data_IF_283884738649
#
_entry.id   IF_283884738649
#
_cell.length_a   1.000
_cell.length_b   1.000
_cell.length_c   1.000
_cell.angle_alpha   90.00
_cell.angle_beta   90.00
_cell.angle_gamma   90.00
#
_symmetry.space_group_name_H-M   'P 1'
#
loop_
_entity.id
_entity.type
_entity.pdbx_description
1 polymer ?
#
# COMPACT_ATOMS: atom_id res chain seq x y z
N UNK A 1 5.25 1.20 27.54
CA UNK A 1 6.28 0.43 26.29
C UNK A 1 6.13 0.79 25.17
N UNK A 2 4.71 0.94 24.93
CA UNK A 2 4.50 0.26 23.05
C UNK A 2 4.34 1.62 22.71
N UNK A 3 4.03 2.87 23.59
CA UNK A 3 4.31 4.43 22.78
C UNK A 3 5.65 4.92 22.25
N UNK A 4 6.28 4.39 22.43
CA UNK A 4 8.13 5.03 22.03
C UNK A 4 8.55 4.82 20.92
N UNK A 5 8.00 3.48 20.16
CA UNK A 5 8.17 2.83 19.29
C UNK A 5 7.39 3.38 17.87
N UNK A 6 6.17 3.55 18.14
CA UNK A 6 4.85 4.12 17.39
C UNK A 6 4.97 5.71 17.59
N UNK A 7 5.73 6.48 18.43
CA UNK A 7 5.82 7.64 18.43
C UNK A 7 7.16 7.58 17.80
N UNK A 8 8.04 6.77 17.31
CA UNK A 8 9.71 7.11 16.83
C UNK A 8 8.78 7.03 15.91
N UNK A 9 8.23 5.58 15.19
CA UNK A 9 7.74 5.96 13.97
C UNK A 9 6.85 7.09 13.55
N UNK A 10 6.10 7.89 14.14
CA UNK A 10 5.74 9.06 13.75
C UNK A 10 6.36 10.15 13.96
N UNK A 11 7.42 10.28 15.04
CA UNK A 11 8.00 11.23 14.71
C UNK A 11 9.50 11.13 13.45
N UNK A 12 9.79 9.96 13.10
CA UNK A 12 10.24 10.36 11.64
C UNK A 12 9.80 10.28 10.95
N UNK A 13 7.98 9.64 10.10
CA UNK A 13 7.32 10.01 9.33
C UNK A 13 6.87 11.29 9.40
N UNK A 14 7.18 12.01 10.55
CA UNK A 14 6.42 13.27 10.50
C UNK A 14 7.72 14.40 10.00
N UNK A 15 8.69 14.22 10.56
CA UNK A 15 10.11 15.07 10.27
C UNK A 15 10.56 14.61 9.05
N UNK A 16 10.26 13.37 8.18
CA UNK A 16 10.43 13.47 7.07
C UNK A 16 9.66 13.39 6.18
N UNK A 17 8.77 13.97 6.04
CA UNK A 17 7.61 14.81 4.71
C UNK A 17 8.18 15.22 3.82
N UNK A 18 9.73 15.42 4.02
CA UNK A 18 10.71 15.79 2.59
C UNK A 18 11.64 14.74 2.12
N UNK A 19 12.42 13.83 3.45
CA UNK A 19 13.72 13.27 2.69
C UNK A 19 13.35 11.69 2.51
N UNK A 20 12.61 11.09 2.50
CA UNK A 20 12.30 9.69 2.88
C UNK A 20 11.42 8.56 1.29
N UNK A 21 10.36 10.20 0.68
CA UNK A 21 10.07 8.59 -0.65
C UNK A 21 11.24 9.48 -1.84
N UNK A 22 11.82 10.31 -1.70
CA UNK A 22 12.62 10.58 -2.38
C UNK A 22 14.04 9.57 -2.76
N UNK A 23 14.76 9.00 -1.54
CA UNK A 23 15.47 7.98 -1.67
C UNK A 23 15.45 6.48 -1.65
N UNK A 24 14.42 6.29 -1.48
CA UNK A 24 13.79 4.79 -1.48
C UNK A 24 13.55 4.22 -0.45
N UNK A 25 12.31 3.40 -0.21
CA UNK A 25 12.02 2.70 1.04
C UNK A 25 13.22 1.83 1.78
N UNK A 26 13.96 2.04 2.84
CA UNK A 26 14.78 0.68 3.55
C UNK A 26 14.08 -0.14 3.74
N UNK A 27 14.69 -1.10 3.28
CA UNK A 27 13.75 -2.55 2.71
C UNK A 27 14.07 -3.36 4.19
N UNK A 28 14.56 -3.70 4.94
CA UNK A 28 14.61 -4.22 6.17
C UNK A 28 13.92 -3.34 7.15
N UNK A 29 13.73 -2.30 7.38
CA UNK A 29 12.86 -1.75 8.38
C UNK A 29 11.31 -1.90 8.18
N UNK A 30 11.07 -2.21 6.62
CA UNK A 30 9.87 -1.72 5.95
C UNK A 30 8.66 -3.65 6.10
N UNK A 31 10.33 -4.45 6.30
CA UNK A 31 9.62 -5.74 6.11
C UNK A 31 9.83 -6.39 7.48
N UNK A 32 10.82 -5.72 8.74
CA UNK A 32 10.62 -6.23 9.90
C UNK A 32 8.86 -5.67 10.33
N UNK A 33 8.51 -4.00 10.13
CA UNK A 33 7.16 -3.71 10.43
C UNK A 33 6.15 -3.92 9.54
N UNK A 34 6.22 -4.83 8.71
CA UNK A 34 4.56 -5.93 7.61
C UNK A 34 4.60 -6.91 8.87
N UNK A 35 5.98 -7.72 9.16
CA UNK A 35 6.01 -9.00 9.84
C UNK A 35 5.49 -8.82 11.93
N UNK A 36 5.42 -7.34 12.06
CA UNK A 36 4.64 -7.33 13.04
C UNK A 36 3.38 -7.03 12.79
N UNK A 37 2.60 -6.06 11.62
CA UNK A 37 1.06 -5.72 11.73
C UNK A 37 0.88 -7.01 11.51
N UNK A 38 0.86 -7.62 10.73
CA UNK A 38 1.05 -9.07 10.19
C UNK A 38 0.39 -10.22 11.66
N UNK A 39 1.91 -10.11 12.56
CA UNK A 39 1.38 -10.73 13.64
C UNK A 39 0.64 -9.81 14.59
N UNK A 40 0.01 -8.55 14.07
CA UNK A 40 -1.21 -8.06 15.20
C UNK A 40 -2.21 -8.18 14.47
N UNK A 41 -2.70 -8.31 13.47
CA UNK A 41 -3.53 -9.21 12.81
C UNK A 41 -4.21 -10.15 13.13
N UNK A 42 -3.62 -10.95 12.88
CA UNK A 42 -3.82 -12.36 13.73
C UNK A 42 -4.23 -12.18 15.10
N UNK A 43 -4.17 -11.30 15.96
CA UNK A 43 -4.12 -11.20 17.33
C UNK A 43 -5.39 -10.29 17.79
N UNK A 44 -5.74 -9.14 16.76
CA UNK A 44 -7.00 -8.23 16.56
C UNK A 44 -7.39 -8.49 14.95
N UNK A 45 -8.23 -8.70 14.57
CA UNK A 45 -8.57 -8.39 12.77
C UNK A 45 -9.14 -7.44 12.06
N UNK A 46 -9.18 -6.66 13.14
CA UNK A 46 -9.77 -5.31 12.54
C UNK A 46 -8.46 -4.18 12.48
N UNK A 47 -7.05 -4.78 13.05
CA UNK A 47 -5.62 -3.58 12.78
C UNK A 47 -5.05 -4.69 11.53
N UNK A 48 -5.11 -3.65 9.88
CA UNK A 48 -4.33 -4.15 8.84
C UNK A 48 -3.23 -3.32 8.47
N UNK A 49 -2.39 -3.88 7.82
CA UNK A 49 -1.08 -3.08 7.36
C UNK A 49 -1.40 -1.77 7.14
N UNK A 50 -2.58 -2.07 5.94
CA UNK A 50 -3.18 -0.93 5.09
C UNK A 50 -3.92 -0.01 5.86
N UNK A 51 -4.78 -0.32 6.28
CA UNK A 51 -5.38 0.71 7.84
C UNK A 51 -4.36 1.51 8.48
N UNK A 52 -3.16 0.80 9.18
CA UNK A 52 -2.54 1.27 9.87
C UNK A 52 -1.75 2.46 8.64
N UNK A 53 -1.31 2.39 7.69
CA UNK A 53 -0.69 2.91 6.51
C UNK A 53 -1.87 4.21 6.23
N UNK A 54 -2.78 4.00 6.19
CA UNK A 54 -4.36 4.96 5.59
C UNK A 54 -4.73 6.16 7.15
N UNK A 55 -4.10 5.67 8.29
CA UNK A 55 -4.06 6.52 9.13
C UNK A 55 -3.20 7.84 9.10
N UNK A 56 -1.72 7.38 8.03
CA UNK A 56 -1.02 8.86 8.55
C UNK A 56 -0.71 9.32 6.53
N UNK A 57 -1.40 8.23 5.72
CA UNK A 57 -1.28 9.36 4.33
C UNK A 57 -2.67 8.78 3.69
N UNK A 58 -2.87 9.52 2.70
CA UNK A 58 -3.99 9.46 2.08
C UNK A 58 -4.06 8.01 1.31
N UNK A 59 -5.48 7.27 0.85
CA UNK A 59 -5.42 6.16 0.79
C UNK A 59 -5.20 5.99 -1.23
N UNK A 60 -5.49 7.02 -2.22
CA UNK A 60 -4.91 7.01 -2.89
C UNK A 60 -3.47 7.20 -2.95
N UNK A 61 -2.88 8.49 -2.56
CA UNK A 61 -1.16 8.73 -2.29
C UNK A 61 -0.85 7.27 -2.12
N UNK A 62 -1.06 6.76 -1.07
CA UNK A 62 -0.65 5.61 -0.42
C UNK A 62 -0.71 4.46 -2.15
N UNK A 63 -1.89 4.29 -2.96
CA UNK A 63 -1.57 3.52 -3.78
C UNK A 63 -0.44 4.39 -4.27
N UNK A 64 -0.49 4.84 -5.26
CA UNK A 64 0.53 5.55 -5.68
C UNK A 64 2.09 5.39 -5.07
N UNK A 65 1.78 6.03 -3.70
CA UNK A 65 3.05 5.41 -3.38
C UNK A 65 3.57 3.72 -2.98
N UNK A 66 2.76 2.87 -3.36
CA UNK A 66 3.34 1.27 -3.72
C UNK A 66 3.39 1.09 -5.07
N UNK A 67 2.93 1.78 -5.58
CA UNK A 67 2.67 1.93 -7.06
C UNK A 67 3.88 2.28 -7.95
N UNK A 68 4.64 3.22 -7.62
CA UNK A 68 5.69 4.02 -8.01
C UNK A 68 7.07 3.10 -7.40
N UNK A 69 7.44 2.45 -6.38
CA UNK A 69 8.22 1.40 -5.87
C UNK A 69 8.04 0.75 -7.38
N UNK A 70 7.27 -0.09 -7.66
CA UNK A 70 7.54 -1.06 -9.28
C UNK A 70 8.36 -0.48 -9.97
N UNK A 71 8.49 0.81 -10.29
CA UNK A 71 9.11 1.39 -12.07
C UNK A 71 10.70 1.20 -10.92
N UNK A 72 10.64 1.95 -9.67
CA UNK A 72 12.38 2.17 -9.49
C UNK A 72 13.03 0.40 -8.80
N UNK A 73 12.14 -0.45 -8.69
CA UNK A 73 12.40 -1.71 -8.26
C UNK A 73 12.70 -2.55 -9.43
N UNK A 74 11.65 -2.34 -10.33
CA UNK A 74 12.20 -3.22 -11.76
C UNK A 74 13.10 -2.61 -12.44
N UNK A 75 14.09 -1.36 -12.36
CA UNK A 75 15.17 -1.03 -12.52
C UNK A 75 16.51 -1.81 -11.85
N UNK A 76 16.27 -1.97 -10.51
CA UNK A 76 17.35 -2.66 -9.82
C UNK A 76 17.65 -4.39 -9.30
N UNK A 77 16.69 -5.09 -9.72
CA UNK A 77 16.37 -6.88 -9.99
C UNK A 77 16.31 -7.25 -8.35
N UNK A 78 15.80 -6.29 -7.36
CA UNK A 78 15.83 -6.37 -6.09
C UNK A 78 14.09 -7.27 -5.61
N UNK A 79 14.29 -8.92 -5.53
CA UNK A 79 13.26 -9.75 -5.89
C UNK A 79 12.79 -9.56 -4.32
N UNK A 80 13.43 -9.18 -3.13
CA UNK A 80 12.61 -9.38 -1.82
C UNK A 80 12.20 -7.90 -1.88
N UNK A 81 12.28 -6.87 -2.33
CA UNK A 81 11.72 -5.43 -2.24
C UNK A 81 10.20 -5.97 -3.18
N UNK A 82 9.99 -6.35 -4.57
CA UNK A 82 9.19 -6.42 -5.30
C UNK A 82 8.05 -7.64 -4.36
N UNK A 83 8.68 -8.67 -3.86
CA UNK A 83 7.60 -9.13 -2.97
C UNK A 83 7.11 -8.51 -1.86
N UNK A 84 7.28 -7.51 -1.43
CA UNK A 84 6.78 -6.99 -0.53
C UNK A 84 6.23 -5.92 -0.97
N UNK A 85 6.29 -5.10 -2.01
CA UNK A 85 5.33 -4.22 -2.43
C UNK A 85 4.47 -5.00 -3.56
N UNK A 86 4.86 -5.79 -4.16
CA UNK A 86 3.21 -6.83 -4.47
C UNK A 86 2.31 -7.16 -3.17
N UNK A 87 2.89 -8.06 -2.20
CA UNK A 87 2.13 -7.88 -0.84
C UNK A 87 1.56 -6.79 -0.38
N UNK A 88 1.45 -5.72 -0.57
CA UNK A 88 1.28 -4.19 -0.10
C UNK A 88 0.30 -3.60 -1.20
N UNK A 89 0.36 -3.97 -2.84
CA UNK A 89 -0.54 -3.42 -3.22
C UNK A 89 -1.78 -4.49 -3.33
N UNK A 90 -1.46 -6.20 -3.21
CA UNK A 90 -3.22 -7.01 -3.11
C UNK A 90 -3.27 -6.32 -1.77
N UNK A 91 -3.08 -6.37 -0.97
CA UNK A 91 -3.71 -5.73 0.44
C UNK A 91 -4.32 -4.64 0.04
N UNK A 92 -3.88 -3.61 -0.26
CA UNK A 92 -4.53 -2.26 -0.53
C UNK A 92 -6.04 -2.59 -1.83
N UNK A 93 -5.93 -3.47 -2.43
CA UNK A 93 -6.41 -3.96 -3.72
C UNK A 93 -7.87 -5.06 -2.66
N UNK A 94 -7.40 -5.56 -1.70
CA UNK A 94 -8.47 -6.06 -1.45
C UNK A 94 -9.18 -5.26 -0.30
N UNK A 95 -8.78 -4.42 0.47
CA UNK A 95 -9.46 -3.23 1.08
C UNK A 95 -10.45 -2.87 -0.01
N UNK A 96 -9.78 -2.00 -0.36
CA UNK A 96 -10.67 -1.34 -1.46
C UNK A 96 -12.41 -2.29 -2.25
N UNK A 97 -11.46 -3.33 -2.49
CA UNK A 97 -12.74 -4.67 -2.81
C UNK A 97 -13.67 -4.80 -1.95
N UNK A 98 -13.13 -5.23 -0.31
CA UNK A 98 -14.11 -5.63 0.21
C UNK A 98 -15.19 -4.31 0.85
N UNK A 99 -14.71 -3.06 0.14
CA UNK A 99 -15.13 -1.78 0.45
C UNK A 99 -16.36 -1.72 0.00
N UNK A 100 -16.39 -2.54 -1.36
CA UNK A 100 -16.96 -2.27 -2.65
C UNK A 100 -16.52 -1.40 -3.56
N UNK A 101 -15.47 -0.66 -3.45
CA UNK A 101 -15.03 -0.03 -4.45
C UNK A 101 -15.10 -0.48 -5.59
N UNK A 102 -15.66 -0.05 -6.94
CA UNK A 102 -15.25 -0.14 -8.18
C UNK A 102 -14.61 0.20 -9.17
N UNK A 103 -14.23 -0.44 -9.67
CA UNK A 103 -12.92 0.46 -10.61
C UNK A 103 -13.53 1.45 -11.75
N UNK A 104 -14.81 1.69 -12.31
CA UNK A 104 -15.36 3.05 -12.52
C UNK A 104 -15.10 4.00 -11.53
N UNK A 105 -15.65 3.80 -10.23
CA UNK A 105 -15.51 4.97 -9.28
C UNK A 105 -14.20 5.11 -8.79
N UNK A 106 -12.99 4.14 -8.58
CA UNK A 106 -11.69 4.22 -8.25
C UNK A 106 -11.22 5.21 -9.34
N UNK A 107 -11.36 4.65 -10.87
CA UNK A 107 -11.45 5.63 -12.35
C UNK A 107 -11.34 7.13 -11.89
N UNK A 108 -12.70 7.60 -11.50
CA UNK A 108 -13.53 8.79 -11.22
C UNK A 108 -12.61 9.56 -10.08
N UNK A 109 -12.05 9.14 -8.88
CA UNK A 109 -11.49 9.74 -7.57
C UNK A 109 -10.10 9.77 -8.40
N UNK A 110 -10.14 9.46 -9.26
CA UNK A 110 -8.20 9.49 -9.51
C UNK A 110 -8.15 10.45 -10.58
N UNK A 111 -8.91 10.40 -11.84
CA UNK A 111 -9.11 11.25 -12.48
C UNK A 111 -9.49 13.06 -11.96
N UNK A 112 -10.07 12.83 -10.62
CA UNK A 112 -10.41 14.46 -10.10
C UNK A 112 -8.94 14.90 -9.81
N UNK A 113 -7.76 14.67 -10.09
CA UNK A 113 -6.39 15.11 -9.33
C UNK A 113 -5.26 13.97 -9.84
N UNK A 114 -5.49 14.55 -11.36
CA UNK A 114 -4.74 13.52 -12.18
C UNK A 114 -2.82 13.93 -11.97
N UNK A 115 -3.01 12.10 -11.98
CA UNK A 115 -1.22 12.12 -11.22
C UNK A 115 -0.85 10.98 -12.50
N UNK A 116 0.05 10.46 -13.05
CA UNK A 116 0.83 9.81 -14.16
C UNK A 116 0.71 8.46 -13.03
N UNK A 117 0.95 8.19 -11.80
CA UNK A 117 1.56 6.80 -11.41
C UNK A 117 -0.08 5.90 -11.01
N UNK A 118 -1.21 6.95 -11.31
CA UNK A 118 -2.58 6.65 -11.68
C UNK A 118 -2.94 5.47 -12.51
N UNK A 119 -2.38 5.39 -13.70
CA UNK A 119 -2.15 4.51 -14.44
C UNK A 119 -2.04 3.11 -14.34
N UNK A 120 -0.90 3.02 -13.71
CA UNK A 120 -0.60 1.80 -13.08
C UNK A 120 -1.87 1.51 -11.98
N UNK A 121 -1.64 1.97 -11.43
CA UNK A 121 -2.42 1.18 -10.20
C UNK A 121 -3.77 1.43 -10.60
N UNK A 122 -4.75 2.02 -11.37
CA UNK A 122 -6.04 1.74 -12.17
C UNK A 122 -5.85 0.30 -13.09
N UNK A 123 -4.83 -0.14 -13.83
CA UNK A 123 -4.37 -1.04 -14.47
C UNK A 123 -4.40 -2.42 -13.47
N UNK A 124 -3.14 -2.14 -12.55
CA UNK A 124 -3.37 -3.19 -11.44
C UNK A 124 -4.67 -3.69 -10.90
N UNK A 125 -4.95 -2.50 -10.54
CA UNK A 125 -6.34 -2.65 -9.57
C UNK A 125 -7.68 -3.07 -10.76
N UNK A 126 -7.69 -2.88 -11.31
CA UNK A 126 -8.91 -3.75 -12.89
C UNK A 126 -8.37 -4.81 -12.82
N UNK A 127 -7.55 -5.75 -13.07
CA UNK A 127 -6.65 -7.06 -13.30
C UNK A 127 -7.39 -7.59 -11.76
N UNK A 128 -7.36 -7.32 -10.57
CA UNK A 128 -7.05 -8.01 -9.63
C UNK A 128 -8.69 -7.78 -9.18
N UNK A 129 -9.62 -6.76 -9.56
CA UNK A 129 -11.16 -6.91 -9.65
C UNK A 129 -11.78 -7.70 -10.56
N UNK A 130 -11.32 -8.47 -12.18
CA UNK A 130 -11.73 -8.80 -12.20
C UNK A 130 -11.83 -10.15 -12.18
N UNK A 131 -10.19 -10.75 -11.36
CA UNK A 131 -9.74 -12.25 -10.77
C UNK A 131 -10.71 -12.73 -9.68
N UNK A 132 -11.09 -11.75 -8.91
CA UNK A 132 -12.11 -11.73 -7.66
C UNK A 132 -13.64 -12.34 -8.54
N UNK A 133 -13.88 -11.21 -8.28
CA UNK A 133 -15.32 -11.04 -9.02
C UNK A 133 -15.62 -12.67 -10.00
N UNK A 134 -14.83 -13.09 -11.37
CA UNK A 134 -14.99 -14.43 -11.13
C UNK A 134 -14.56 -15.52 -10.58
N UNK A 135 -14.07 -15.10 -9.37
CA UNK A 135 -13.87 -16.61 -8.44
C UNK A 135 -15.23 -16.77 -7.91
N UNK A 136 -16.13 -15.44 -7.43
CA UNK A 136 -17.49 -15.54 -6.30
C UNK A 136 -18.57 -15.85 -7.49
N UNK A 137 -18.43 -15.82 -8.75
CA UNK A 137 -19.70 -16.25 -9.61
C UNK A 137 -19.84 -17.66 -9.52
N UNK A 138 -18.99 -18.93 -8.82
CA UNK A 138 -19.60 -20.29 -9.02
C UNK A 138 -19.56 -20.80 -7.51
#
# INVERSE_FOLDING_TARGET
MFSNFLDSIRRVTSSLKGEWWERGFPTPALTTWISYVTKLNKKDPRVTVISELERIIDSLELARQIGAPMVRAALDKDTGTKKVVDRLQQLQFKLWFDEGVKTDRLSKRMAANFDMRDTKVLLDYHDFFNAHTARNAF
#
